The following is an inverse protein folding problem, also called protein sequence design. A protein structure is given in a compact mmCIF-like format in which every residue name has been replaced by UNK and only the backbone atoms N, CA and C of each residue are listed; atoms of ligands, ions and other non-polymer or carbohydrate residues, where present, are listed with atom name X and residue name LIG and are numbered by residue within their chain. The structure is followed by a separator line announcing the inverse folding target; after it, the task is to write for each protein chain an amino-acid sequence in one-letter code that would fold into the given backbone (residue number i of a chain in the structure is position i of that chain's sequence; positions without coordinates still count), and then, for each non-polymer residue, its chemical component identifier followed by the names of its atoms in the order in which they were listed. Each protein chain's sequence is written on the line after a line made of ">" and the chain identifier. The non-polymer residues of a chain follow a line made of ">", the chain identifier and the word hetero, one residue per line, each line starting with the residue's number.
data_IF_834837818106
#
_entry.id   IF_834837818106
#
_cell.length_a   1.000
_cell.length_b   1.000
_cell.length_c   1.000
_cell.angle_alpha   90.00
_cell.angle_beta   90.00
_cell.angle_gamma   90.00
#
_symmetry.space_group_name_H-M   'P 1'
#
loop_
_entity.id
_entity.type
_entity.pdbx_description
1 polymer ?
#
# COMPACT_ATOMS: atom_id res chain seq x y z
N UNK A 1 13.80 -6.57 -28.96
CA UNK A 1 13.52 -6.94 -27.60
C UNK A 1 12.43 -6.37 -27.09
N UNK A 2 11.26 -7.37 -26.98
CA UNK A 2 10.32 -6.95 -26.39
C UNK A 2 10.03 -6.31 -25.18
N UNK A 3 9.93 -4.62 -25.30
CA UNK A 3 10.14 -3.69 -24.06
C UNK A 3 9.27 -3.88 -23.21
N UNK A 4 8.57 -4.76 -22.80
CA UNK A 4 7.43 -5.70 -22.22
C UNK A 4 8.45 -6.10 -21.03
N UNK A 5 9.46 -7.05 -21.33
CA UNK A 5 10.29 -8.29 -20.66
C UNK A 5 11.35 -7.12 -19.76
N UNK A 6 11.54 -5.95 -20.20
CA UNK A 6 12.19 -5.06 -19.35
C UNK A 6 12.28 -4.59 -18.30
N UNK A 7 10.36 -4.36 -17.57
CA UNK A 7 9.86 -3.67 -16.48
C UNK A 7 10.00 -4.72 -15.55
N UNK A 8 9.96 -3.77 -14.61
CA UNK A 8 9.45 -4.48 -13.06
C UNK A 8 8.10 -5.30 -13.00
N UNK A 9 8.13 -6.27 -12.18
CA UNK A 9 6.88 -6.96 -11.79
C UNK A 9 6.59 -6.02 -10.51
N UNK A 10 5.32 -5.47 -10.46
CA UNK A 10 5.01 -4.54 -9.34
C UNK A 10 3.89 -5.29 -8.55
N UNK A 11 3.46 -6.21 -9.64
CA UNK A 11 2.01 -7.62 -9.16
C UNK A 11 2.64 -8.45 -8.07
N UNK A 12 1.96 -8.55 -6.73
CA UNK A 12 2.17 -9.70 -5.91
C UNK A 12 1.10 -10.52 -6.37
N UNK A 13 1.01 -12.04 -6.78
CA UNK A 13 -0.34 -12.88 -6.22
C UNK A 13 0.50 -13.91 -5.96
N UNK A 14 0.41 -14.61 -4.88
CA UNK A 14 0.96 -15.46 -4.03
C UNK A 14 0.35 -16.96 -4.35
N UNK A 15 -1.15 -16.72 -4.78
CA UNK A 15 -1.75 -17.71 -5.33
C UNK A 15 -1.17 -18.32 -6.46
N UNK A 16 -0.69 -17.50 -7.42
CA UNK A 16 -0.10 -17.38 -8.98
C UNK A 16 1.38 -18.02 -8.87
N UNK A 17 2.07 -17.75 -7.39
CA UNK A 17 3.29 -17.94 -7.04
C UNK A 17 3.62 -19.85 -6.63
N UNK A 18 3.96 -20.37 -7.33
CA UNK A 18 4.94 -21.84 -7.23
C UNK A 18 4.92 -22.23 -5.58
N UNK A 19 5.75 -21.31 -5.22
CA UNK A 19 6.28 -21.35 -3.73
C UNK A 19 5.53 -21.42 -2.53
N UNK A 20 4.42 -20.72 -2.85
CA UNK A 20 3.32 -20.95 -2.35
C UNK A 20 2.35 -21.90 -1.83
N UNK A 21 2.51 -22.72 -2.64
CA UNK A 21 1.50 -24.34 -2.79
C UNK A 21 -0.13 -23.90 -3.29
N UNK A 22 -0.25 -24.93 -3.63
CA UNK A 22 -2.08 -24.76 -3.80
C UNK A 22 -3.16 -24.38 -2.87
N UNK A 23 -3.08 -24.66 -1.83
CA UNK A 23 -4.47 -25.02 -0.73
C UNK A 23 -4.20 -24.16 0.37
N UNK A 24 -3.84 -23.50 1.18
CA UNK A 24 -4.03 -22.27 1.73
C UNK A 24 -3.57 -20.69 1.66
N UNK A 25 -4.27 -20.24 0.96
CA UNK A 25 -4.07 -18.57 0.68
C UNK A 25 -4.24 -17.67 1.73
N UNK A 26 -4.16 -17.85 2.85
CA UNK A 26 -4.90 -17.06 4.06
C UNK A 26 -3.62 -16.14 4.41
N UNK A 27 -3.83 -14.46 4.15
CA UNK A 27 -3.10 -13.52 4.20
C UNK A 27 -2.67 -13.34 5.94
N UNK A 28 -3.47 -13.71 6.90
CA UNK A 28 -3.02 -13.60 8.54
C UNK A 28 -1.91 -15.00 8.62
N UNK A 29 -1.59 -15.93 7.77
CA UNK A 29 -0.47 -17.05 8.26
C UNK A 29 0.78 -16.77 7.38
N UNK A 30 0.50 -16.13 6.33
CA UNK A 30 1.71 -15.46 5.34
C UNK A 30 2.40 -14.02 5.70
N UNK A 31 1.77 -12.84 6.46
CA UNK A 31 1.49 -12.47 6.87
C UNK A 31 1.98 -12.11 9.04
N UNK A 32 3.25 -12.18 9.28
CA UNK A 32 3.80 -12.04 10.76
C UNK A 32 4.29 -10.99 11.02
N UNK A 33 4.05 -10.73 12.11
CA UNK A 33 4.90 -9.53 12.99
C UNK A 33 6.29 -10.13 13.17
N UNK A 34 7.27 -9.51 13.14
CA UNK A 34 8.78 -10.05 13.80
C UNK A 34 9.34 -9.31 14.67
N UNK A 35 9.35 -10.07 15.99
CA UNK A 35 9.78 -8.94 17.24
C UNK A 35 10.97 -8.40 16.96
N UNK A 36 11.91 -9.32 16.67
CA UNK A 36 13.09 -9.05 16.33
C UNK A 36 13.48 -7.42 15.39
N UNK A 37 12.61 -7.55 14.42
CA UNK A 37 12.73 -6.24 13.48
C UNK A 37 11.96 -5.06 13.61
N UNK A 38 10.87 -5.47 14.46
CA UNK A 38 9.66 -4.31 14.87
C UNK A 38 8.78 -4.35 13.39
N UNK A 39 8.43 -5.32 12.64
CA UNK A 39 7.47 -4.92 11.46
C UNK A 39 7.22 -6.47 10.86
N UNK A 40 5.77 -6.14 10.10
CA UNK A 40 5.37 -7.19 9.35
C UNK A 40 6.26 -8.15 7.87
N UNK A 41 6.30 -9.27 8.16
CA UNK A 41 7.17 -10.05 6.97
C UNK A 41 6.21 -11.40 6.16
N UNK A 42 6.57 -10.93 4.99
CA UNK A 42 6.31 -12.66 4.36
C UNK A 42 7.00 -13.61 4.58
N UNK A 43 6.26 -14.45 4.99
CA UNK A 43 6.81 -15.75 5.28
C UNK A 43 6.30 -17.40 4.23
N UNK A 44 7.55 -17.77 3.67
CA UNK A 44 7.48 -18.65 3.00
C UNK A 44 6.63 -19.65 3.62
N UNK A 45 5.98 -20.58 2.98
CA UNK A 45 5.58 -22.20 2.77
C UNK A 45 6.91 -22.70 2.30
N UNK A 46 6.83 -23.78 3.53
CA UNK A 46 7.96 -24.81 2.50
C UNK A 46 7.32 -26.07 2.14
N UNK A 47 7.35 -26.77 2.20
CA UNK A 47 6.17 -28.10 1.60
C UNK A 47 5.93 -28.94 2.62
N UNK A 48 4.98 -30.00 2.98
CA UNK A 48 4.69 -30.56 3.59
C UNK A 48 6.28 -31.28 4.40
N UNK A 49 5.79 -30.97 5.71
CA UNK A 49 7.52 -31.12 6.43
C UNK A 49 8.17 -30.32 6.82
N UNK A 50 8.18 -28.70 6.63
CA UNK A 50 9.43 -28.19 6.88
C UNK A 50 8.57 -26.75 7.55
N UNK A 51 9.62 -26.40 8.04
CA UNK A 51 9.10 -25.15 9.18
C UNK A 51 8.56 -23.67 8.37
N UNK A 52 8.38 -23.25 9.12
CA UNK A 52 7.97 -21.77 8.51
C UNK A 52 9.24 -21.41 8.52
N UNK A 53 9.79 -20.41 7.32
CA UNK A 53 10.87 -19.87 7.42
C UNK A 53 10.30 -18.39 6.28
N UNK A 54 10.76 -17.09 7.44
CA UNK A 54 10.47 -15.76 6.59
C UNK A 54 11.27 -15.46 5.46
N UNK A 55 10.55 -15.15 4.26
CA UNK A 55 11.35 -14.66 2.80
C UNK A 55 12.00 -13.49 3.25
N UNK A 56 13.09 -14.17 3.16
CA UNK A 56 14.43 -13.68 3.66
C UNK A 56 14.53 -12.19 2.83
N UNK A 57 14.76 -10.61 4.07
CA UNK A 57 14.83 -9.78 3.62
C UNK A 57 13.96 -8.98 2.53
N UNK A 58 12.66 -9.28 2.91
CA UNK A 58 10.93 -8.76 2.51
C UNK A 58 10.36 -8.09 4.01
N UNK A 59 9.60 -6.75 3.16
CA UNK A 59 8.78 -6.21 4.68
C UNK A 59 7.24 -6.57 3.61
N UNK A 60 6.15 -6.40 4.65
CA UNK A 60 4.78 -5.93 4.14
C UNK A 60 4.28 -4.79 4.99
N UNK A 61 3.97 -3.87 4.36
CA UNK A 61 3.06 -2.52 4.94
C UNK A 61 1.70 -2.61 4.60
N UNK A 62 0.76 -2.77 5.40
CA UNK A 62 -0.78 -2.75 4.91
C UNK A 62 -1.10 -1.11 5.10
N UNK A 63 -2.06 -0.93 3.65
CA UNK A 63 -2.72 0.38 3.56
C UNK A 63 -3.40 0.15 3.56
N UNK A 64 -4.32 1.36 3.82
CA UNK A 64 -6.03 2.08 3.52
C UNK A 64 -6.08 3.33 3.56
N UNK A 65 -7.57 3.72 2.57
CA UNK A 65 -7.98 4.68 2.47
C UNK A 65 -9.06 5.54 2.42
N UNK A 66 -9.81 5.84 3.41
CA UNK A 66 -11.18 5.92 2.88
C UNK A 66 -11.86 7.28 3.30
N UNK A 67 -13.19 7.66 3.38
CA UNK A 67 -13.76 8.90 3.54
C UNK A 67 -14.96 8.98 4.04
N UNK A 68 -15.54 9.73 4.63
CA UNK A 68 -17.03 9.69 4.98
C UNK A 68 -17.60 11.63 4.78
N UNK A 69 -18.63 11.56 4.30
CA UNK A 69 -19.88 12.60 3.71
C UNK A 69 -20.44 12.25 3.18
N UNK A 70 -21.18 13.27 2.79
CA UNK A 70 -22.79 12.85 1.68
C UNK A 70 -22.08 12.45 0.22
N UNK A 71 -20.94 13.19 0.03
CA UNK A 71 -20.95 13.02 -1.54
C UNK A 71 -19.58 13.72 -2.10
N UNK A 72 -19.05 13.55 -3.02
CA UNK A 72 -17.87 14.32 -3.24
C UNK A 72 -17.70 15.50 -3.55
N UNK A 73 -18.24 16.01 -3.14
CA UNK A 73 -18.65 17.31 -3.12
C UNK A 73 -19.01 18.65 -2.21
N UNK A 74 -19.04 17.37 -1.15
CA UNK A 74 -19.18 18.03 0.31
C UNK A 74 -18.84 18.90 0.79
N UNK A 75 -18.07 20.25 1.35
CA UNK A 75 -17.48 20.73 1.77
C UNK A 75 -17.11 20.02 3.69
N UNK A 76 -18.14 19.20 4.33
CA UNK A 76 -17.74 18.37 5.42
C UNK A 76 -17.17 17.01 5.25
N UNK A 77 -16.99 16.81 3.74
CA UNK A 77 -16.03 15.36 3.76
C UNK A 77 -15.44 15.29 4.08
N UNK A 78 -14.24 13.71 4.89
CA UNK A 78 -12.69 14.15 5.38
C UNK A 78 -12.85 12.71 4.85
N UNK A 79 -11.15 12.68 4.26
CA UNK A 79 -10.54 11.71 3.98
C UNK A 79 -9.10 11.48 4.79
N UNK A 80 -8.97 10.32 5.12
CA UNK A 80 -8.23 9.47 6.14
C UNK A 80 -7.36 8.62 5.18
N UNK A 81 -5.85 8.64 5.58
CA UNK A 81 -5.19 7.25 5.11
C UNK A 81 -4.57 6.70 6.29
N UNK A 82 -4.13 5.60 6.33
CA UNK A 82 -3.88 4.67 7.25
C UNK A 82 -2.85 3.46 6.92
N UNK A 83 -1.57 3.77 7.28
CA UNK A 83 -0.41 2.68 7.18
C UNK A 83 0.10 2.35 8.62
N UNK A 84 0.08 0.45 8.24
CA UNK A 84 0.25 0.03 9.40
C UNK A 84 1.66 -1.24 9.45
N UNK A 85 2.72 -1.09 10.10
CA UNK A 85 4.02 -2.08 9.57
C UNK A 85 3.60 -3.00 10.56
N UNK A 86 2.49 -3.16 11.85
CA UNK A 86 2.75 -4.62 12.92
C UNK A 86 2.10 -3.92 14.30
N UNK A 87 1.83 -4.66 14.90
CA UNK A 87 1.47 -4.34 16.31
C UNK A 87 2.32 -3.43 17.01
N UNK A 88 2.10 -2.52 17.63
CA UNK A 88 2.87 -1.47 18.39
C UNK A 88 4.16 -1.46 17.76
N UNK A 89 4.18 -1.16 16.36
CA UNK A 89 5.27 -0.94 15.55
C UNK A 89 5.50 1.05 15.62
N UNK A 90 6.24 1.35 15.98
CA UNK A 90 6.26 3.45 16.12
C UNK A 90 6.37 3.74 14.91
N UNK A 91 6.46 3.05 14.02
CA UNK A 91 6.34 3.38 12.21
C UNK A 91 4.88 3.27 11.86
N UNK A 92 3.87 2.75 12.64
CA UNK A 92 2.32 2.57 12.46
C UNK A 92 1.84 4.33 12.10
N UNK A 93 1.06 4.65 10.86
CA UNK A 93 0.85 6.53 11.01
C UNK A 93 -0.66 6.42 10.10
N UNK A 94 -1.19 7.45 10.67
CA UNK A 94 -2.29 7.73 10.07
C UNK A 94 -2.57 9.43 9.74
N UNK A 95 -3.43 9.62 9.35
CA UNK A 95 -3.84 11.01 8.85
C UNK A 95 -4.93 11.41 8.18
N UNK A 96 -5.49 12.80 8.36
CA UNK A 96 -6.35 13.34 7.25
C UNK A 96 -5.79 13.57 6.27
N UNK A 97 -6.35 13.62 4.98
CA UNK A 97 -5.88 14.11 4.12
C UNK A 97 -6.00 15.74 3.85
N UNK A 98 -5.22 16.77 3.48
CA UNK A 98 -5.24 18.27 3.57
C UNK A 98 -6.47 18.11 3.20
N UNK A 99 -6.91 19.66 3.46
CA UNK A 99 -8.82 20.03 3.07
C UNK A 99 -8.51 20.55 1.56
N UNK A 100 -7.52 20.78 0.87
CA UNK A 100 -7.14 21.38 -0.40
C UNK A 100 -7.63 20.19 -1.79
N UNK A 101 -6.80 19.04 -0.96
CA UNK A 101 -7.00 17.42 -1.64
C UNK A 101 -8.72 16.99 -1.46
N UNK A 102 -8.69 16.32 -2.83
CA UNK A 102 -10.10 15.62 -3.24
C UNK A 102 -10.62 14.77 -1.87
N UNK A 103 -11.69 15.12 -1.34
CA UNK A 103 -11.72 14.60 -0.01
C UNK A 103 -12.73 13.31 -0.26
N UNK A 104 -12.22 11.67 -1.09
CA UNK A 104 -12.21 11.19 -1.93
C UNK A 104 -11.52 9.49 -1.29
N UNK A 105 -11.94 8.61 -0.87
CA UNK A 105 -11.39 7.06 -0.48
C UNK A 105 -10.23 6.87 -1.53
N UNK A 106 -10.56 6.87 -2.91
CA UNK A 106 -9.60 6.40 -3.56
C UNK A 106 -8.11 7.70 -3.52
N UNK A 107 -8.17 8.90 -3.71
CA UNK A 107 -7.19 9.64 -3.15
C UNK A 107 -6.54 9.64 -1.85
N UNK A 108 -7.31 9.48 -0.87
CA UNK A 108 -6.85 8.65 0.71
C UNK A 108 -5.94 7.28 0.48
N UNK A 109 -6.18 6.32 -0.48
CA UNK A 109 -6.00 4.76 -0.82
C UNK A 109 -4.30 5.48 -1.25
N UNK A 110 -4.55 6.03 -1.99
CA UNK A 110 -3.35 6.64 -2.86
C UNK A 110 -2.01 7.51 -2.01
N UNK A 111 -3.36 8.34 -1.33
CA UNK A 111 -2.03 8.62 -0.08
C UNK A 111 -1.53 7.99 0.85
N UNK A 112 -1.85 6.91 1.32
CA UNK A 112 -1.88 6.25 2.12
C UNK A 112 -0.49 5.33 1.70
N UNK A 113 -0.14 4.94 -0.03
CA UNK A 113 0.85 4.55 -0.42
C UNK A 113 1.83 5.31 -0.43
N UNK A 114 1.43 6.70 -0.69
CA UNK A 114 2.61 7.67 -0.79
C UNK A 114 3.44 8.16 0.66
N UNK A 115 2.74 7.70 1.57
CA UNK A 115 2.90 7.70 2.83
C UNK A 115 3.59 6.41 3.59
N UNK A 116 3.77 5.45 3.04
CA UNK A 116 4.62 4.04 3.11
C UNK A 116 5.62 4.04 2.94
N UNK A 117 5.59 4.85 1.36
CA UNK A 117 6.86 4.68 0.26
C UNK A 117 7.82 5.74 1.19
N UNK A 118 7.45 6.92 1.74
CA UNK A 118 7.82 7.74 2.25
C UNK A 118 8.78 7.64 3.74
N UNK A 119 7.83 6.80 4.68
CA UNK A 119 8.22 6.39 5.72
C UNK A 119 9.62 4.80 5.49
N UNK A 120 9.42 4.48 4.38
CA UNK A 120 10.36 3.17 4.12
C UNK A 120 11.62 3.63 3.50
N UNK A 121 11.32 4.52 2.61
CA UNK A 121 12.91 5.54 2.31
C UNK A 121 13.38 5.82 3.58
N UNK A 122 12.82 6.72 4.62
CA UNK A 122 13.44 7.35 5.37
C UNK A 122 14.05 5.74 6.56
N UNK A 123 13.54 4.79 6.15
CA UNK A 123 14.27 3.76 7.45
C UNK A 123 15.48 2.82 6.24
N UNK A 124 15.26 3.29 5.06
CA UNK A 124 16.59 2.70 4.24
C UNK A 124 17.58 3.71 4.64
N UNK A 125 17.52 5.37 4.45
CA UNK A 125 18.44 6.24 4.88
C UNK A 125 18.85 6.01 6.19
N UNK A 126 18.25 5.85 7.04
CA UNK A 126 18.81 4.87 8.37
C UNK A 126 19.54 4.14 8.53
N UNK A 127 19.67 2.85 7.13
CA UNK A 127 20.57 1.66 7.45
C UNK A 127 19.64 0.75 7.72
N UNK A 128 18.45 0.87 8.46
CA UNK A 128 17.44 -0.28 8.89
C UNK A 128 16.88 -1.32 7.99
N UNK A 129 17.21 -0.94 6.73
CA UNK A 129 16.37 -1.86 5.54
C UNK A 129 17.85 -2.70 4.75
N UNK A 130 18.84 -2.37 5.33
CA UNK A 130 20.34 -2.73 5.12
C UNK A 130 20.08 -4.42 4.54
N UNK A 131 20.38 -4.17 2.74
CA UNK A 131 20.02 -5.52 2.15
C UNK A 131 18.88 -5.98 2.65
N UNK A 132 17.85 -5.05 2.49
CA UNK A 132 16.58 -5.74 2.34
C UNK A 132 16.32 -5.50 0.56
N UNK A 133 15.56 -6.29 0.16
CA UNK A 133 15.56 -6.77 -1.36
C UNK A 133 14.00 -6.61 -1.84
N UNK A 134 12.61 -6.39 -0.83
CA UNK A 134 11.55 -6.21 -1.33
C UNK A 134 10.83 -5.32 -0.13
N UNK A 135 9.48 -4.30 -0.91
CA UNK A 135 8.53 -4.24 0.45
C UNK A 135 7.44 -4.85 -0.67
N UNK A 136 6.50 -5.20 0.20
CA UNK A 136 5.18 -5.47 -0.45
C UNK A 136 4.15 -4.64 0.12
N UNK A 137 3.30 -3.42 -0.83
CA UNK A 137 2.37 -2.84 -0.12
C UNK A 137 1.23 -3.76 -0.23
N UNK A 138 0.80 -4.25 0.99
CA UNK A 138 -0.99 -4.89 0.85
C UNK A 138 -2.15 -3.69 1.28
N UNK A 139 -2.71 -3.62 0.72
CA UNK A 139 -4.04 -3.52 0.39
C UNK A 139 -5.13 -3.77 -0.47
N UNK A 140 -6.43 -3.53 0.05
CA UNK A 140 -8.26 -3.95 -0.44
C UNK A 140 -8.73 -3.87 -1.75
N UNK A 141 -8.12 -1.93 -1.90
CA UNK A 141 -8.04 -1.38 -3.10
C UNK A 141 -7.46 -2.02 -4.55
N UNK A 142 -8.42 -2.39 -5.09
CA UNK A 142 -8.46 -2.80 -6.53
C UNK A 142 -7.81 -1.84 -7.84
N UNK A 143 -7.85 -0.68 -6.94
CA UNK A 143 -8.08 0.78 -7.80
C UNK A 143 -6.39 1.07 -7.93
N UNK A 144 -6.15 1.15 -6.30
CA UNK A 144 -4.81 1.35 -6.04
C UNK A 144 -3.69 0.26 -6.66
N UNK A 145 -3.90 -1.04 -6.15
CA UNK A 145 -3.04 -2.52 -6.81
C UNK A 145 -2.87 -2.65 -8.06
N UNK A 146 -3.92 -1.99 -9.20
CA UNK A 146 -4.01 -1.98 -10.49
C UNK A 146 -3.07 -1.00 -11.21
N UNK A 147 -3.69 0.11 -10.63
CA UNK A 147 -2.92 1.66 -11.21
C UNK A 147 -1.61 1.43 -11.15
N UNK A 148 -1.06 1.19 -9.59
CA UNK A 148 0.51 1.29 -9.67
C UNK A 148 0.89 0.14 -10.27
N UNK A 149 0.30 -1.29 -10.42
CA UNK A 149 0.82 -2.82 -10.45
C UNK A 149 0.65 -2.86 -11.88
N UNK A 150 -0.20 -2.53 -12.76
CA UNK A 150 -0.99 -2.95 -13.99
C UNK A 150 -0.39 -1.54 -15.22
N UNK A 151 -1.55 -0.90 -14.80
CA UNK A 151 -1.82 0.49 -15.33
C UNK A 151 -0.66 1.55 -15.55
N UNK A 152 -0.32 1.71 -14.61
CA UNK A 152 1.19 2.56 -14.69
C UNK A 152 1.61 3.24 -15.97
N UNK A 153 2.38 1.44 -16.52
CA UNK A 153 3.39 1.46 -17.71
C UNK A 153 2.72 1.98 -19.20
N UNK A 154 0.96 1.50 -19.08
CA UNK A 154 0.16 2.40 -20.07
C UNK A 154 -0.05 3.94 -19.68
N UNK A 155 -0.22 4.42 -18.69
CA UNK A 155 -0.23 5.31 -18.72
C UNK A 155 0.80 6.31 -18.83
N UNK A 156 1.59 6.40 -17.60
CA UNK A 156 3.03 7.08 -18.44
C UNK A 156 3.50 7.06 -19.76
N UNK A 157 3.40 6.06 -20.47
CA UNK A 157 3.55 6.29 -22.37
C UNK A 157 2.82 7.23 -23.03
N UNK A 158 1.55 7.29 -22.50
CA UNK A 158 0.04 8.20 -23.00
C UNK A 158 -0.24 9.56 -22.43
N UNK A 159 0.60 9.62 -21.17
CA UNK A 159 0.72 11.12 -21.04
C UNK A 159 -0.41 11.02 -19.27
N UNK A 160 -0.95 9.63 -19.15
CA UNK A 160 -1.64 9.46 -18.04
C UNK A 160 -3.47 9.82 -18.30
N UNK A 161 -3.68 9.46 -19.60
CA UNK A 161 -4.76 9.84 -20.12
C UNK A 161 -5.73 8.50 -20.89
N UNK A 162 -6.76 8.41 -20.05
CA UNK A 162 -7.82 6.87 -20.07
C UNK A 162 -7.98 6.46 -21.26
N UNK A 163 -8.32 5.37 -22.13
CA UNK A 163 -8.93 5.07 -23.44
C UNK A 163 -10.36 5.87 -23.76
N UNK A 164 -10.86 6.68 -23.30
CA UNK A 164 -11.94 7.58 -23.58
C UNK A 164 -11.69 8.69 -23.72
N UNK A 165 -10.19 9.14 -23.72
CA UNK A 165 -9.38 10.21 -23.84
C UNK A 165 -9.58 11.31 -22.73
N UNK A 166 -9.92 10.81 -21.61
CA UNK A 166 -10.06 11.70 -20.56
C UNK A 166 -9.26 11.72 -19.10
N UNK A 167 -8.30 12.63 -18.86
CA UNK A 167 -7.27 12.97 -17.76
C UNK A 167 -7.48 11.31 -16.75
N UNK A 168 -6.19 10.74 -16.33
CA UNK A 168 -6.44 9.69 -15.46
C UNK A 168 -6.74 10.23 -13.98
N UNK A 169 -7.36 9.59 -13.54
CA UNK A 169 -8.71 10.12 -12.00
C UNK A 169 -7.15 9.88 -11.10
N UNK A 170 -7.05 10.78 -10.13
CA UNK A 170 -5.79 11.18 -9.39
C UNK A 170 -4.65 10.75 -10.05
N UNK A 171 -4.49 11.29 -11.29
CA UNK A 171 -3.34 10.91 -12.20
C UNK A 171 -1.63 11.78 -11.65
N UNK A 172 -2.14 13.17 -10.80
CA UNK A 172 -1.35 13.46 -10.32
C UNK A 172 -0.53 13.00 -9.38
N UNK A 173 -0.95 12.22 -8.25
CA UNK A 173 -0.55 11.42 -7.51
C UNK A 173 -0.23 10.01 -7.43
N UNK A 174 -0.64 9.67 -8.70
CA UNK A 174 0.22 8.41 -8.83
C UNK A 174 1.49 8.44 -9.85
N UNK A 175 1.53 9.61 -10.93
CA UNK A 175 2.50 10.06 -11.48
C UNK A 175 3.85 10.24 -10.21
N UNK A 176 3.62 10.86 -9.27
CA UNK A 176 4.61 10.73 -7.73
C UNK A 176 4.76 9.66 -7.36
N UNK A 177 4.06 8.76 -7.10
CA UNK A 177 4.18 7.70 -6.21
C UNK A 177 4.77 6.13 -7.18
N UNK A 178 4.47 6.65 -8.50
CA UNK A 178 5.59 5.56 -9.40
C UNK A 178 7.00 6.36 -9.76
N UNK A 179 7.25 7.71 -9.70
CA UNK A 179 8.42 8.23 -9.38
C UNK A 179 9.10 7.72 -8.36
N UNK A 180 8.42 7.61 -7.02
CA UNK A 180 9.18 7.51 -6.20
C UNK A 180 9.70 5.58 -6.15
N UNK A 181 8.64 4.99 -6.55
CA UNK A 181 9.10 3.59 -6.73
C UNK A 181 9.91 3.37 -7.42
N UNK A 182 9.94 3.62 -9.03
CA UNK A 182 11.42 3.66 -9.94
C UNK A 182 12.39 4.14 -9.59
N UNK A 183 12.87 4.92 -8.54
CA UNK A 183 13.94 5.17 -7.65
C UNK A 183 14.25 4.27 -6.67
N UNK A 184 13.02 3.70 -5.84
CA UNK A 184 13.39 2.82 -5.32
C UNK A 184 13.95 1.39 -6.06
N UNK A 185 13.68 0.82 -7.10
CA UNK A 185 13.61 -0.34 -7.26
C UNK A 185 15.14 -0.89 -8.16
N UNK A 186 15.83 0.48 -8.42
CA UNK A 186 17.55 0.00 -8.66
C UNK A 186 17.56 -0.78 -7.38
N UNK A 187 17.49 -0.54 -6.22
CA UNK A 187 17.62 -1.37 -4.98
C UNK A 187 17.11 -2.09 -4.23
N UNK A 188 15.85 -2.00 -4.57
CA UNK A 188 14.73 -2.73 -3.62
C UNK A 188 13.27 -2.99 -4.71
N UNK A 189 12.96 -4.29 -4.77
CA UNK A 189 11.89 -5.00 -5.27
C UNK A 189 10.47 -3.80 -4.50
N UNK A 190 9.42 -2.96 -5.41
CA UNK A 190 8.20 -2.63 -4.39
C UNK A 190 6.91 -3.27 -5.72
N UNK A 191 6.30 -4.31 -4.36
CA UNK A 191 4.97 -4.66 -4.93
C UNK A 191 3.99 -4.83 -4.48
N UNK A 192 2.68 -4.41 -5.00
CA UNK A 192 1.35 -4.23 -4.56
C UNK A 192 0.78 -6.01 -4.64
N UNK A 193 0.51 -6.18 -3.67
CA UNK A 193 -0.60 -7.24 -3.02
C UNK A 193 -2.44 -7.00 -2.47
N UNK A 194 -3.11 -6.87 -3.40
CA UNK A 194 -4.57 -6.98 -3.32
C UNK A 194 -4.85 -8.38 -2.44
N UNK A 195 -5.59 -7.87 -1.58
CA UNK A 195 -6.34 -8.77 -0.39
C UNK A 195 -7.65 -8.13 -0.51
N UNK A 196 -8.74 -9.45 0.37
CA UNK A 196 -9.89 -8.90 0.80
C UNK A 196 -9.74 -7.81 1.49
N UNK A 197 -10.57 -7.23 1.96
CA UNK A 197 -10.98 -6.19 2.79
C UNK A 197 -11.08 -6.41 4.74
N UNK A 198 -11.12 -8.14 4.71
CA UNK A 198 -11.07 -8.89 6.15
C UNK A 198 -9.84 -9.18 6.42
N UNK A 199 -8.78 -8.86 5.36
CA UNK A 199 -7.36 -9.04 6.12
C UNK A 199 -6.68 -7.50 5.71
N UNK A 200 -7.31 -6.68 5.86
CA UNK A 200 -6.73 -5.40 5.97
C UNK A 200 -6.84 -4.40 7.02
N UNK A 201 -8.09 -5.05 7.96
CA UNK A 201 -8.68 -4.43 9.22
C UNK A 201 -7.88 -3.67 10.10
N UNK A 202 -6.37 -3.79 10.03
CA UNK A 202 -5.37 -2.88 10.81
C UNK A 202 -5.28 -1.50 10.50
N UNK A 203 -5.03 -1.43 8.97
CA UNK A 203 -4.80 -0.51 8.49
C UNK A 203 -6.34 0.53 8.15
N UNK A 204 -7.57 0.13 8.01
CA UNK A 204 -8.80 0.21 7.76
C UNK A 204 -9.00 0.76 9.76
N UNK A 205 -8.72 0.41 10.64
CA UNK A 205 -8.96 0.56 11.86
C UNK A 205 -8.19 2.06 12.17
N UNK A 206 -6.78 1.97 11.40
CA UNK A 206 -6.22 3.70 11.70
C UNK A 206 -6.98 4.64 10.59
N UNK A 207 -7.44 4.35 9.72
CA UNK A 207 -8.33 5.45 8.73
C UNK A 207 -9.55 5.56 9.53
N UNK A 208 -10.31 4.55 10.49
CA UNK A 208 -11.20 5.00 11.19
C UNK A 208 -10.93 5.95 12.19
N UNK A 209 -9.91 5.52 13.17
CA UNK A 209 -9.92 6.25 14.11
C UNK A 209 -9.53 7.83 13.48
N UNK A 210 -8.75 8.06 12.40
CA UNK A 210 -8.07 9.52 12.34
C UNK A 210 -9.60 9.82 11.89
N UNK A 211 -10.34 9.37 11.31
CA UNK A 211 -11.64 10.15 11.10
C UNK A 211 -12.81 10.32 11.77
N UNK A 212 -13.03 9.29 13.14
CA UNK A 212 -13.76 9.63 14.23
C UNK A 212 -13.13 10.72 15.56
N UNK A 213 -11.57 11.05 15.59
CA UNK A 213 -10.83 12.06 15.84
C UNK A 213 -11.38 13.31 15.40
N UNK A 214 -11.28 13.20 14.30
CA UNK A 214 -11.80 14.75 13.07
C UNK A 214 -13.18 15.10 13.54
N UNK A 215 -14.16 13.57 13.48
CA UNK A 215 -15.52 14.11 13.77
C UNK A 215 -15.58 14.88 15.34
N UNK A 216 -14.89 14.12 16.58
CA UNK A 216 -15.33 14.48 18.23
C UNK A 216 -14.84 15.64 17.85
N UNK A 217 -13.47 16.57 17.30
CA UNK A 217 -13.01 17.74 17.39
C UNK A 217 -13.76 18.50 16.69
N UNK A 218 -14.72 18.09 15.68
CA UNK A 218 -15.52 18.99 14.81
C UNK A 218 -17.17 19.94 16.17
N UNK A 219 -17.21 18.59 17.47
CA UNK A 219 -18.35 19.14 17.77
C UNK A 219 -18.26 19.81 19.03
N UNK A 220 -16.56 20.13 19.38
CA UNK A 220 -16.46 21.02 20.61
C UNK A 220 -16.19 22.28 20.47
N UNK A 221 -16.35 22.48 19.16
CA UNK A 221 -16.20 24.21 18.49
C UNK A 221 -17.27 24.66 17.93
N UNK A 222 -18.66 24.05 17.66
CA UNK A 222 -19.81 24.39 17.89
C UNK A 222 -20.83 25.04 18.73
#
# INVERSE_FOLDING_TARGET
>A
MDPDLSRPRRNFNPRKTRRYGRITFDPDYLVRYSPKWKYARLYNFPFPGAHWQPRMRTMVVSVDGGSRGNNRSDPKSRAAWGVYFGPDCPRNAWGLLDRADLQTSSRAELESVRKALDIVQGMKKAGELDGWREVIVKCDSDYVARSLGEWIWSWEKNGYVTRKGTPVEHGDVIREIHATITKMEGEMAVRFWRVGREWNREADGLVNHALDDAADSGYEGS
#
